data_IF_223928193919
#
_entry.id   IF_223928193919
#
_cell.length_a   1.000
_cell.length_b   1.000
_cell.length_c   1.000
_cell.angle_alpha   90.00
_cell.angle_beta   90.00
_cell.angle_gamma   90.00
#
_symmetry.space_group_name_H-M   'P 1'
#
loop_
_entity.id
_entity.type
_entity.pdbx_description
1 polymer ?
#
# COMPACT_ATOMS: atom_id res chain seq x y z
N UNK A 1 -4.56 -16.94 -5.79
CA UNK A 1 -4.77 -15.94 -7.35
C UNK A 1 -4.78 -16.68 -8.39
N UNK A 2 -4.22 -17.04 -9.09
CA UNK A 2 -4.42 -17.95 -10.49
C UNK A 2 -6.16 -18.54 -10.92
N UNK A 3 -6.24 -19.05 -9.49
CA UNK A 3 -7.45 -19.65 -9.44
C UNK A 3 -8.73 -19.03 -8.29
N UNK A 4 -8.18 -18.13 -8.08
CA UNK A 4 -9.31 -16.84 -7.30
C UNK A 4 -10.09 -18.05 -6.18
N UNK A 5 -8.87 -18.85 -5.91
CA UNK A 5 -9.30 -19.81 -4.30
C UNK A 5 -9.93 -20.51 -4.80
N UNK A 6 -10.62 -21.29 -5.73
CA UNK A 6 -11.38 -22.07 -6.08
C UNK A 6 -10.52 -23.89 -5.86
N UNK A 7 -9.28 -23.50 -5.99
CA UNK A 7 -8.46 -24.62 -5.69
C UNK A 7 -8.08 -25.09 -4.43
N UNK A 8 -8.66 -24.50 -3.74
CA UNK A 8 -8.35 -24.53 -2.27
C UNK A 8 -9.28 -24.18 -1.03
N UNK A 9 -10.68 -23.64 -1.64
CA UNK A 9 -11.61 -23.43 -1.22
C UNK A 9 -12.80 -24.48 -1.12
N UNK A 10 -13.78 -24.80 -0.38
CA UNK A 10 -15.11 -25.48 -0.76
C UNK A 10 -15.92 -24.67 -1.76
N UNK A 11 -16.68 -25.57 -2.83
CA UNK A 11 -17.48 -24.82 -3.81
C UNK A 11 -18.07 -23.75 -3.32
N UNK A 12 -18.98 -23.93 -2.18
CA UNK A 12 -20.06 -22.98 -1.81
C UNK A 12 -19.46 -21.86 -1.27
N UNK A 13 -18.41 -21.69 -0.48
CA UNK A 13 -17.51 -20.67 -0.32
C UNK A 13 -16.60 -19.66 -1.43
N UNK A 14 -16.68 -20.48 -2.73
CA UNK A 14 -15.80 -20.32 -4.05
C UNK A 14 -16.70 -19.29 -4.39
N UNK A 15 -17.90 -20.01 -4.65
CA UNK A 15 -19.46 -19.68 -5.27
C UNK A 15 -19.69 -17.80 -4.69
N UNK A 16 -19.60 -18.14 -3.13
CA UNK A 16 -20.31 -16.92 -2.38
C UNK A 16 -19.04 -15.45 -2.58
N UNK A 17 -17.91 -16.16 -2.41
CA UNK A 17 -16.40 -15.45 -3.01
C UNK A 17 -16.90 -14.68 -4.25
N UNK A 18 -16.79 -15.42 -4.96
CA UNK A 18 -16.98 -15.37 -6.46
C UNK A 18 -18.23 -14.05 -6.84
N UNK A 19 -19.32 -14.18 -6.21
CA UNK A 19 -20.13 -13.22 -6.21
C UNK A 19 -19.58 -12.08 -5.70
N UNK A 20 -19.17 -11.79 -4.58
CA UNK A 20 -18.65 -10.79 -3.90
C UNK A 20 -17.69 -10.23 -4.74
N UNK A 21 -16.47 -10.63 -5.36
CA UNK A 21 -15.46 -10.36 -6.37
C UNK A 21 -16.54 -10.16 -7.17
N UNK A 22 -16.83 -10.20 -8.17
CA UNK A 22 -17.36 -9.80 -9.31
C UNK A 22 -18.67 -8.93 -9.09
N UNK A 23 -19.01 -8.76 -7.95
CA UNK A 23 -20.00 -7.82 -7.89
C UNK A 23 -18.86 -6.30 -7.55
N UNK A 24 -18.18 -6.55 -7.07
CA UNK A 24 -16.78 -5.14 -6.65
C UNK A 24 -16.50 -4.64 -8.14
N UNK A 25 -16.15 -5.10 -9.42
CA UNK A 25 -15.88 -5.11 -10.80
C UNK A 25 -14.02 -4.49 -10.69
N UNK A 26 -13.46 -4.61 -9.17
CA UNK A 26 -12.42 -4.63 -9.57
C UNK A 26 -11.40 -5.65 -9.55
N UNK A 27 -9.89 -5.30 -10.49
CA UNK A 27 -9.10 -6.17 -10.90
C UNK A 27 -8.51 -6.43 -9.75
N UNK A 28 -8.20 -5.47 -9.43
CA UNK A 28 -6.80 -5.48 -7.96
C UNK A 28 -7.31 -6.18 -6.61
N UNK A 29 -8.82 -6.28 -6.64
CA UNK A 29 -9.24 -6.91 -5.11
C UNK A 29 -8.54 -8.17 -4.52
N UNK A 30 -8.36 -8.76 -5.55
CA UNK A 30 -7.89 -10.00 -5.14
C UNK A 30 -6.38 -10.06 -4.70
N UNK A 31 -5.51 -8.86 -4.48
CA UNK A 31 -4.44 -8.56 -4.06
C UNK A 31 -5.07 -7.98 -2.48
N UNK A 32 -5.76 -7.52 -2.04
CA UNK A 32 -6.56 -7.08 -1.16
C UNK A 32 -7.48 -8.08 -0.06
N UNK A 33 -7.99 -9.44 -0.46
CA UNK A 33 -8.49 -10.41 -0.38
C UNK A 33 -7.49 -11.24 0.35
N UNK A 34 -6.05 -11.33 -1.10
CA UNK A 34 -4.58 -11.93 -0.15
C UNK A 34 -4.06 -11.46 1.08
N UNK A 35 -4.14 -10.16 1.14
CA UNK A 35 -3.94 -8.85 2.22
C UNK A 35 -4.38 -9.57 3.22
N UNK A 36 -5.51 -9.55 3.66
CA UNK A 36 -6.38 -10.00 4.72
C UNK A 36 -6.27 -11.66 4.63
N UNK A 37 -6.37 -12.59 3.84
CA UNK A 37 -5.91 -13.69 4.34
C UNK A 37 -4.46 -13.76 5.11
N UNK A 38 -3.54 -13.06 4.63
CA UNK A 38 -2.45 -13.07 5.21
C UNK A 38 -2.35 -12.35 6.70
N UNK A 39 -3.17 -11.61 6.87
CA UNK A 39 -3.30 -10.95 8.35
C UNK A 39 -4.27 -11.97 9.42
N UNK A 40 -5.17 -12.19 8.96
CA UNK A 40 -5.97 -13.43 9.65
C UNK A 40 -4.60 -14.79 9.96
N UNK A 41 -3.65 -14.90 9.48
CA UNK A 41 -2.41 -15.53 9.36
C UNK A 41 -1.54 -15.25 10.22
N UNK A 42 -1.52 -14.29 10.24
CA UNK A 42 0.04 -13.27 10.57
C UNK A 42 0.49 -13.38 11.77
N UNK A 43 -0.17 -13.79 13.21
CA UNK A 43 -0.09 -13.99 14.35
C UNK A 43 0.81 -15.93 14.77
N UNK A 44 -0.20 -16.30 13.80
CA UNK A 44 0.68 -17.50 13.79
C UNK A 44 1.75 -18.39 12.99
N UNK A 45 1.88 -16.71 11.57
CA UNK A 45 3.43 -17.32 11.15
C UNK A 45 4.21 -16.72 11.83
N UNK A 46 4.22 -15.52 12.95
CA UNK A 46 5.13 -15.05 14.01
C UNK A 46 5.76 -16.43 14.76
N UNK A 47 4.63 -17.09 15.52
CA UNK A 47 5.13 -18.13 16.03
C UNK A 47 5.61 -19.15 15.00
N UNK A 48 5.96 -19.53 13.79
CA UNK A 48 6.83 -20.24 12.98
C UNK A 48 8.00 -20.12 12.41
N UNK A 49 8.54 -18.77 13.45
CA UNK A 49 9.78 -18.59 12.63
C UNK A 49 10.90 -19.34 12.89
N UNK A 50 11.04 -20.54 13.62
CA UNK A 50 11.37 -21.57 13.97
C UNK A 50 11.65 -22.88 13.14
N UNK A 51 10.30 -22.85 11.78
CA UNK A 51 9.76 -23.96 11.19
C UNK A 51 10.60 -23.59 9.38
N UNK A 52 10.74 -24.67 9.35
CA UNK A 52 11.42 -25.15 8.06
C UNK A 52 9.93 -23.90 6.86
N UNK A 53 10.48 -23.58 5.94
CA UNK A 53 10.27 -22.70 4.52
C UNK A 53 9.02 -23.34 4.30
N UNK A 54 9.11 -24.70 3.67
CA UNK A 54 8.35 -25.63 3.33
C UNK A 54 7.12 -25.50 3.77
N UNK A 55 7.34 -25.82 5.06
CA UNK A 55 6.02 -25.56 6.30
C UNK A 55 5.16 -24.57 6.52
N UNK A 56 5.79 -23.70 6.62
CA UNK A 56 5.10 -22.06 5.97
C UNK A 56 4.49 -22.24 4.91
N UNK A 57 4.89 -22.40 3.90
CA UNK A 57 4.48 -21.91 2.17
C UNK A 57 3.27 -23.30 2.80
N UNK A 58 3.06 -24.37 2.91
CA UNK A 58 2.23 -25.51 3.25
C UNK A 58 1.08 -24.47 3.73
N UNK A 59 1.31 -23.88 5.47
CA UNK A 59 0.37 -23.58 6.06
C UNK A 59 -0.50 -22.49 5.26
N UNK A 60 0.45 -21.37 4.79
CA UNK A 60 -0.14 -19.96 4.06
C UNK A 60 -0.78 -20.59 2.33
N UNK A 61 -0.56 -21.51 1.76
CA UNK A 61 -1.42 -22.14 0.76
C UNK A 61 -2.89 -22.98 0.93
N UNK A 62 -3.24 -23.19 2.31
CA UNK A 62 -3.90 -23.80 3.02
C UNK A 62 -5.17 -22.52 3.45
N UNK A 63 -4.35 -21.52 3.75
CA UNK A 63 -5.23 -20.50 4.63
C UNK A 63 -6.83 -20.24 4.18
N UNK A 64 -7.32 -20.21 2.88
CA UNK A 64 -7.93 -20.26 2.23
C UNK A 64 -8.94 -20.88 2.16
N UNK A 65 -8.59 -22.26 3.12
CA UNK A 65 -9.63 -23.52 3.12
C UNK A 65 -10.42 -23.15 4.69
N UNK A 66 -10.42 -22.43 5.46
CA UNK A 66 -10.33 -21.79 6.45
C UNK A 66 -11.75 -20.78 6.67
N UNK A 67 -11.80 -20.29 5.65
CA UNK A 67 -13.24 -19.35 5.37
C UNK A 67 -14.24 -20.46 5.28
N UNK A 68 -15.30 -19.87 6.19
CA UNK A 68 -16.68 -20.16 6.08
C UNK A 68 -17.61 -19.12 5.47
N UNK A 69 -18.29 -19.52 4.93
CA UNK A 69 -19.70 -18.39 4.08
C UNK A 69 -20.08 -17.21 5.05
N UNK A 70 -20.21 -17.58 6.17
CA UNK A 70 -20.74 -16.64 7.20
C UNK A 70 -19.07 -15.78 7.29
N UNK A 71 -18.08 -15.61 7.44
CA UNK A 71 -16.97 -14.75 7.24
C UNK A 71 -17.52 -13.91 5.99
N UNK A 72 -17.86 -14.27 4.99
CA UNK A 72 -17.42 -13.69 3.54
C UNK A 72 -17.90 -11.81 3.49
N UNK A 73 -18.60 -11.94 4.05
CA UNK A 73 -18.83 -10.53 4.08
C UNK A 73 -18.06 -9.55 4.58
N UNK A 74 -17.76 -10.03 6.28
CA UNK A 74 -16.98 -8.98 6.65
C UNK A 74 -15.39 -9.51 5.78
N UNK A 75 -15.15 -10.66 5.80
CA UNK A 75 -14.08 -10.98 4.77
C UNK A 75 -13.70 -9.55 3.48
N UNK A 76 -14.52 -9.74 2.66
CA UNK A 76 -14.52 -8.61 1.57
C UNK A 76 -15.04 -7.24 2.60
N UNK A 77 -15.73 -7.12 3.11
CA UNK A 77 -15.49 -5.41 4.18
C UNK A 77 -14.53 -5.36 4.43
N UNK A 78 -13.27 -6.04 5.31
CA UNK A 78 -12.09 -5.51 5.14
C UNK A 78 -11.36 -5.40 4.17
N UNK A 79 -11.52 -6.46 2.99
CA UNK A 79 -10.89 -5.92 1.46
C UNK A 79 -10.53 -4.53 1.11
N UNK A 80 -11.79 -4.16 1.14
CA UNK A 80 -12.46 -2.72 0.77
C UNK A 80 -11.79 -1.84 1.47
N UNK A 81 -11.39 -2.17 2.93
CA UNK A 81 -11.17 -0.68 4.01
C UNK A 81 -9.55 -0.96 3.91
N UNK A 82 -8.90 -2.12 3.51
CA UNK A 82 -7.64 -1.91 2.43
C UNK A 82 -7.38 -1.26 1.40
N UNK A 83 -8.39 -1.18 0.88
CA UNK A 83 -8.35 -1.43 -0.77
C UNK A 83 -8.63 0.68 -0.60
N UNK A 84 -9.32 1.23 -0.01
CA UNK A 84 -9.94 2.40 0.32
C UNK A 84 -8.81 3.12 0.70
N UNK A 85 -8.00 2.34 1.68
CA UNK A 85 -6.49 3.16 2.14
C UNK A 85 -5.45 2.80 1.42
N UNK A 86 -5.54 2.56 0.31
CA UNK A 86 -4.15 2.30 -0.83
C UNK A 86 -4.35 3.24 -1.75
N UNK A 87 -3.01 3.68 -2.19
CA UNK A 87 -2.66 5.05 -3.11
C UNK A 87 -3.56 5.04 -4.11
N UNK A 88 -4.18 5.09 -4.99
CA UNK A 88 -4.66 5.14 -6.30
C UNK A 88 -3.68 4.83 -7.52
N UNK A 89 -2.49 5.66 -7.52
CA UNK A 89 -1.26 5.31 -8.07
C UNK A 89 -0.85 3.68 -8.61
N UNK A 90 -1.11 2.65 -7.40
CA UNK A 90 -1.05 1.41 -7.09
C UNK A 90 -1.90 0.85 -8.50
N UNK A 91 -3.01 1.28 -8.65
CA UNK A 91 -3.69 0.35 -9.79
C UNK A 91 -3.04 0.77 -11.07
N UNK A 92 -3.34 2.26 -11.20
CA UNK A 92 -2.60 3.18 -12.44
C UNK A 92 -1.41 2.38 -13.15
N UNK A 93 -0.08 2.60 -12.05
CA UNK A 93 1.00 1.83 -12.80
C UNK A 93 1.50 0.88 -12.61
N UNK A 94 0.53 -0.14 -12.31
CA UNK A 94 0.54 -1.62 -12.19
C UNK A 94 -0.48 -1.86 -13.49
N UNK A 95 -1.28 -1.42 -13.62
CA UNK A 95 -2.55 -1.88 -14.46
C UNK A 95 -2.18 -2.57 -15.44
N UNK A 96 -1.04 -1.90 -16.42
CA UNK A 96 -0.53 -2.14 -17.80
C UNK A 96 -0.05 -3.51 -17.90
N UNK A 97 1.02 -3.35 -16.55
CA UNK A 97 2.31 -4.60 -16.26
C UNK A 97 1.78 -5.92 -15.76
N UNK A 98 0.62 -5.96 -15.10
CA UNK A 98 -0.11 -7.05 -14.10
C UNK A 98 -0.76 -7.49 -15.35
N UNK A 99 -1.60 -6.98 -15.63
CA UNK A 99 -3.19 -7.54 -16.62
C UNK A 99 -2.76 -7.05 -17.99
N UNK A 100 -2.23 -6.54 -18.56
CA UNK A 100 -2.75 -6.07 -20.26
C UNK A 100 -1.25 -6.98 -20.36
N UNK A 101 -1.91 -8.17 -21.25
CA UNK A 101 -0.49 -8.57 -22.47
C UNK A 101 0.15 -8.11 -23.25
N UNK A 102 -0.87 -6.93 -24.29
CA UNK A 102 -0.09 -6.20 -25.40
C UNK A 102 1.23 -5.24 -25.17
N UNK A 103 1.31 -5.30 -23.70
CA UNK A 103 2.45 -3.95 -23.47
C UNK A 103 3.43 -4.62 -22.96
N UNK A 104 3.91 -5.86 -23.07
CA UNK A 104 4.87 -6.49 -22.60
C UNK A 104 5.93 -6.33 -23.47
N UNK A 105 5.84 -6.02 -24.17
CA UNK A 105 7.05 -5.24 -25.63
C UNK A 105 7.24 -4.41 -26.04
N UNK A 106 6.72 -2.71 -25.46
CA UNK A 106 6.30 -1.93 -25.94
C UNK A 106 6.81 -0.73 -24.75
N UNK A 107 6.28 -0.71 -23.59
CA UNK A 107 6.45 0.30 -22.82
C UNK A 107 7.85 0.28 -22.13
N UNK A 108 8.36 1.02 -22.19
CA UNK A 108 9.83 1.54 -21.90
C UNK A 108 9.83 2.58 -20.67
N UNK A 109 8.39 2.73 -19.73
CA UNK A 109 8.91 3.15 -18.84
C UNK A 109 7.66 2.29 -17.74
N UNK A 110 7.31 1.14 -17.90
CA UNK A 110 6.87 0.19 -16.66
C UNK A 110 7.63 -0.10 -15.71
N UNK A 111 7.46 0.74 -14.67
CA UNK A 111 7.85 0.33 -13.12
C UNK A 111 7.97 -0.76 -13.02
N UNK A 112 9.84 -1.07 -12.89
CA UNK A 112 9.89 -2.64 -12.19
C UNK A 112 9.78 -3.17 -11.20
N UNK A 113 8.71 -3.78 -10.72
CA UNK A 113 8.59 -4.43 -9.30
C UNK A 113 9.51 -5.47 -8.90
N UNK A 114 10.23 -5.73 -9.60
CA UNK A 114 11.91 -6.43 -9.17
C UNK A 114 12.64 -5.55 -8.08
N UNK A 115 12.59 -4.35 -8.74
CA UNK A 115 13.60 -3.15 -8.45
C UNK A 115 12.89 -2.16 -7.24
N UNK A 116 11.67 -2.25 -6.58
CA UNK A 116 10.89 -0.99 -6.37
C UNK A 116 11.08 -1.66 -5.06
N UNK A 117 11.62 -0.57 -3.90
CA UNK A 117 11.81 -1.07 -2.09
C UNK A 117 10.55 -0.72 -1.60
N UNK A 118 9.48 -0.05 -2.29
CA UNK A 118 7.85 0.52 -1.66
C UNK A 118 7.29 1.22 -3.07
N UNK A 119 5.70 1.06 -2.90
CA UNK A 119 4.90 1.22 -3.67
C UNK A 119 5.20 2.83 -4.28
N UNK A 120 5.24 2.81 -5.47
CA UNK A 120 5.31 4.14 -6.29
C UNK A 120 3.86 5.20 -5.48
N UNK A 121 4.15 6.27 -5.40
CA UNK A 121 2.85 7.26 -5.46
C UNK A 121 3.18 8.60 -6.63
N UNK A 122 2.11 8.62 -7.24
CA UNK A 122 2.51 9.74 -8.58
C UNK A 122 2.49 11.06 -8.26
N UNK A 123 2.88 11.92 -8.72
CA UNK A 123 3.26 13.73 -8.17
C UNK A 123 1.19 14.14 -8.39
N UNK A 124 1.05 13.45 -9.76
CA UNK A 124 -0.75 14.02 -9.80
C UNK A 124 -1.49 13.53 -8.46
N UNK A 125 -1.21 12.05 -8.14
CA UNK A 125 -1.72 11.68 -7.22
C UNK A 125 -1.84 13.27 -5.31
N UNK A 126 -0.46 12.89 -5.66
CA UNK A 126 0.02 13.96 -4.34
C UNK A 126 -0.92 15.41 -4.43
N UNK A 127 -0.83 16.05 -5.89
CA UNK A 127 -1.23 17.11 -5.73
C UNK A 127 -3.26 17.40 -5.69
N UNK A 128 -3.52 15.99 -6.14
CA UNK A 128 -5.12 16.05 -6.26
C UNK A 128 -5.29 15.45 -4.75
N UNK A 129 -4.80 14.38 -3.69
CA UNK A 129 -5.32 14.04 -2.77
C UNK A 129 -5.11 15.47 -1.71
N UNK A 130 -4.13 16.67 -1.73
CA UNK A 130 -3.90 18.11 -1.20
C UNK A 130 -4.94 18.91 -1.40
N UNK A 131 -5.30 19.05 -2.77
CA UNK A 131 -6.03 19.93 -3.23
C UNK A 131 -7.76 19.77 -2.86
N UNK A 132 -8.10 18.55 -2.25
CA UNK A 132 -9.47 18.53 -2.23
C UNK A 132 -9.88 18.63 -1.04
N UNK A 133 -9.33 19.15 -0.16
CA UNK A 133 -10.10 19.21 1.58
C UNK A 133 -10.22 18.34 2.58
N UNK A 134 -9.86 17.22 1.81
CA UNK A 134 -10.60 15.51 1.46
C UNK A 134 -10.65 15.20 3.39
N UNK A 135 -11.71 15.24 3.40
CA UNK A 135 -11.79 14.59 4.89
C UNK A 135 -12.02 13.00 4.81
N UNK A 136 -12.17 12.13 3.15
CA UNK A 136 -12.21 10.98 3.17
C UNK A 136 -11.46 10.54 1.96
N UNK A 137 -10.88 9.59 2.08
CA UNK A 137 -9.15 8.99 1.32
C UNK A 137 -7.78 9.46 1.98
N UNK A 138 -7.00 9.11 0.80
CA UNK A 138 -5.54 8.65 1.37
C UNK A 138 -5.13 10.02 1.03
N UNK A 139 -4.63 10.79 2.47
CA UNK A 139 -3.55 11.91 2.54
C UNK A 139 -2.29 11.23 2.68
N UNK A 140 -1.40 12.40 2.21
CA UNK A 140 -0.33 12.67 2.04
C UNK A 140 0.98 13.82 3.05
N UNK A 141 1.72 12.97 3.78
CA UNK A 141 2.68 13.63 4.23
C UNK A 141 3.99 14.04 3.34
N UNK A 142 4.60 14.97 2.93
CA UNK A 142 5.49 14.62 1.90
C UNK A 142 6.92 15.11 2.58
N UNK A 143 7.79 14.11 2.55
CA UNK A 143 9.09 14.61 2.74
C UNK A 143 10.00 14.66 1.66
N UNK A 144 11.08 15.56 1.76
CA UNK A 144 12.02 15.84 0.34
C UNK A 144 12.83 15.86 1.23
N UNK A 145 13.70 14.71 0.44
CA UNK A 145 14.54 13.83 1.01
C UNK A 145 16.23 14.08 0.51
N UNK A 146 15.98 15.61 -0.29
CA UNK A 146 17.42 15.95 -0.89
C UNK A 146 17.81 16.76 -0.49
N UNK A 147 19.28 17.14 -0.69
CA UNK A 147 20.70 17.79 -0.23
C UNK A 147 19.81 19.44 0.26
N UNK A 148 20.27 19.70 1.36
CA UNK A 148 19.24 21.18 1.76
C UNK A 148 19.82 22.22 0.61
N UNK A 149 21.11 22.67 -0.01
CA UNK A 149 21.02 23.51 -1.54
C UNK A 149 19.66 23.26 -2.36
N UNK A 150 19.58 21.98 -2.68
CA UNK A 150 18.42 21.81 -3.81
C UNK A 150 17.05 21.90 -3.23
N UNK A 151 16.67 21.95 -1.82
CA UNK A 151 15.48 22.16 -0.94
C UNK A 151 15.01 23.65 -1.26
N UNK A 152 16.51 24.44 -0.54
CA UNK A 152 16.45 25.92 -0.71
C UNK A 152 16.15 26.11 -1.85
N UNK A 153 16.68 25.65 -3.20
CA UNK A 153 16.56 26.45 -4.29
C UNK A 153 14.86 26.75 -4.73
N UNK A 154 14.04 25.62 -4.43
CA UNK A 154 12.65 25.57 -5.06
C UNK A 154 12.71 23.80 -4.20
N UNK A 155 11.21 24.07 -3.54
CA UNK A 155 10.64 22.90 -2.68
C UNK A 155 9.10 23.00 -2.71
N UNK A 156 8.33 21.83 -2.58
CA UNK A 156 7.25 21.78 -2.66
C UNK A 156 6.99 22.36 -0.97
N UNK A 157 6.01 23.44 -0.96
CA UNK A 157 5.75 24.37 0.47
C UNK A 157 4.83 23.39 1.69
N UNK A 158 4.41 22.51 1.10
CA UNK A 158 3.56 21.22 2.33
C UNK A 158 5.35 20.73 2.50
N UNK A 159 6.12 20.19 1.98
CA UNK A 159 6.95 19.42 2.47
C UNK A 159 8.05 19.50 3.15
N UNK A 160 8.12 18.47 4.48
CA UNK A 160 9.05 18.76 5.56
C UNK A 160 10.41 17.93 4.98
N UNK A 161 11.59 18.55 5.25
CA UNK A 161 12.90 18.87 4.91
C UNK A 161 13.29 17.89 5.63
N UNK A 162 14.07 16.67 5.23
CA UNK A 162 14.76 15.95 5.94
C UNK A 162 16.23 15.63 4.76
N UNK A 163 17.03 16.03 5.06
CA UNK A 163 18.62 15.66 4.25
C UNK A 163 19.18 14.48 4.64
N UNK A 164 18.94 14.03 3.59
CA UNK A 164 19.70 12.28 3.33
C UNK A 164 21.16 11.91 3.87
N UNK A 165 22.00 13.28 3.26
CA UNK A 165 23.42 13.66 3.63
C UNK A 165 24.04 13.40 4.87
N UNK A 166 22.84 14.20 6.04
CA UNK A 166 23.46 13.65 7.53
C UNK A 166 23.19 12.23 7.60
N UNK A 167 22.43 11.66 7.20
CA UNK A 167 22.75 10.02 7.62
C UNK A 167 23.90 9.63 6.96
N UNK A 168 25.01 9.85 6.81
CA UNK A 168 26.35 9.44 6.86
C UNK A 168 27.09 10.05 7.46
N UNK A 169 27.15 11.49 7.39
CA UNK A 169 27.75 12.90 7.99
C UNK A 169 27.59 13.58 9.08
N UNK A 170 26.46 13.05 9.68
CA UNK A 170 25.93 13.50 11.16
C UNK A 170 24.59 12.84 11.45
N UNK A 171 24.59 11.53 12.07
CA UNK A 171 23.88 10.45 12.22
C UNK A 171 22.52 11.33 13.56
N UNK A 172 23.50 12.21 14.37
CA UNK A 172 22.57 12.65 15.62
C UNK A 172 21.62 13.17 14.93
N UNK A 173 22.33 14.18 14.37
CA UNK A 173 21.32 15.24 13.44
C UNK A 173 20.19 15.25 12.89
N UNK A 174 20.83 14.18 12.04
CA UNK A 174 19.42 12.92 11.10
C UNK A 174 18.53 12.95 12.68
N UNK A 175 18.64 12.30 13.31
CA UNK A 175 17.73 11.90 14.21
C UNK A 175 16.98 12.35 14.76
N UNK A 176 17.59 13.94 15.47
CA UNK A 176 17.01 14.55 16.21
C UNK A 176 15.86 15.09 14.75
N UNK A 177 16.45 15.15 13.99
CA UNK A 177 15.39 16.00 12.59
C UNK A 177 13.96 14.80 11.97
N UNK A 178 14.40 13.44 12.42
CA UNK A 178 13.34 12.16 12.78
C UNK A 178 12.55 12.70 13.52
N UNK A 179 12.87 12.76 14.42
CA UNK A 179 12.18 13.22 15.36
C UNK A 179 10.89 14.43 15.40
N UNK A 180 11.51 15.27 14.89
CA UNK A 180 11.05 16.75 14.83
C UNK A 180 9.63 15.95 13.47
N UNK A 181 9.73 15.44 12.78
CA UNK A 181 9.21 14.71 11.39
C UNK A 181 7.96 14.10 12.16
N UNK A 182 8.57 13.23 13.15
CA UNK A 182 7.36 12.44 13.54
C UNK A 182 6.23 13.05 14.18
N UNK A 183 6.88 14.37 15.55
CA UNK A 183 5.95 15.44 15.91
C UNK A 183 5.44 15.70 15.51
N UNK A 184 5.93 16.18 13.93
CA UNK A 184 5.28 17.45 12.96
C UNK A 184 3.95 16.63 12.37
N UNK A 185 4.61 15.27 11.81
CA UNK A 185 3.13 14.67 11.21
C UNK A 185 1.96 14.25 11.96
N UNK A 186 2.34 14.10 13.26
CA UNK A 186 1.02 13.90 14.48
C UNK A 186 0.42 14.59 14.76
N UNK A 187 1.31 16.28 15.04
CA UNK A 187 0.63 17.55 14.66
C UNK A 187 -0.59 17.76 13.69
N UNK A 188 -0.03 17.12 12.69
CA UNK A 188 -0.62 17.84 11.48
C UNK A 188 -2.03 16.72 11.16
N UNK A 189 -1.56 15.72 11.66
CA UNK A 189 -2.82 14.63 11.72
C UNK A 189 -4.07 15.59 12.63
N UNK A 190 -3.48 15.44 14.02
CA UNK A 190 -4.42 16.03 15.09
C UNK A 190 -5.01 17.38 14.59
N UNK A 191 -4.25 18.24 14.04
CA UNK A 191 -5.41 19.42 13.42
C UNK A 191 -6.26 19.32 12.23
N UNK A 192 -6.29 18.10 11.71
CA UNK A 192 -6.78 18.18 10.79
C UNK A 192 -6.72 18.52 9.47
N UNK A 193 -4.90 19.18 9.44
CA UNK A 193 -4.44 20.18 8.55
C UNK A 193 -3.30 19.87 8.55
N UNK A 194 -3.42 19.19 7.02
CA UNK A 194 -2.25 19.12 6.25
C UNK A 194 -1.83 20.70 6.01
N UNK A 195 -0.45 21.09 6.05
CA UNK A 195 -0.44 22.55 5.53
C UNK A 195 -0.96 23.49 4.80
N UNK A 196 -2.19 23.60 4.60
CA UNK A 196 -2.52 24.34 3.56
C UNK A 196 -2.18 25.57 2.63
N UNK A 197 -2.10 25.94 1.33
CA UNK A 197 -2.39 26.98 0.69
C UNK A 197 -2.11 27.95 1.12
N UNK A 198 -1.85 28.83 2.43
CA UNK A 198 -2.16 30.26 2.14
C UNK A 198 -1.19 30.71 0.65
N UNK A 199 -1.68 31.89 -0.18
CA UNK A 199 -1.44 32.32 -1.19
C UNK A 199 -1.11 33.47 -1.14
#
# INVERSE_FOLDING_TARGET
VRSLYAGTCSSDVTLHLWDGYFQHADQFFIFFLALVLLMFAKEQLFEMVDKEKNEVIDFISKAPANLTTDDLEDFCSLANHYASNTPQSFRKEFCSCLFDEADRTTSQKAYSVQQALCLPVSAKELLQANQLGGKEGVRYFIVDCRPAEQYNSKHLYTAFHLDANLLLEDPKEFGGTVDALRATQKHSIEAERIPLLDS
#
